data_IF_570737211943
#
_entry.id   IF_570737211943
#
_cell.length_a   1.000
_cell.length_b   1.000
_cell.length_c   1.000
_cell.angle_alpha   90.00
_cell.angle_beta   90.00
_cell.angle_gamma   90.00
#
_symmetry.space_group_name_H-M   'P 1'
#
loop_
_entity.id
_entity.type
_entity.pdbx_description
1 polymer ?
#
# COMPACT_ATOMS: atom_id res chain seq x y z
N UNK A 1 16.74 3.16 -4.06
CA UNK A 1 16.16 4.34 -3.65
C UNK A 1 15.27 4.73 -5.42
N UNK A 2 16.19 5.89 -6.04
CA UNK A 2 15.70 6.50 -6.95
C UNK A 2 14.45 5.46 -8.35
N UNK A 3 14.93 4.54 -8.35
CA UNK A 3 14.08 3.33 -9.35
C UNK A 3 12.93 3.16 -8.19
N UNK A 4 12.57 3.34 -6.78
CA UNK A 4 11.94 2.09 -5.77
C UNK A 4 10.77 3.76 -6.01
N UNK A 5 11.56 5.01 -6.03
CA UNK A 5 10.60 6.12 -5.50
C UNK A 5 10.06 6.32 -7.11
N UNK A 6 10.67 6.64 -7.89
CA UNK A 6 9.92 6.32 -9.32
C UNK A 6 8.99 5.22 -10.08
N UNK A 7 9.18 4.03 -9.48
CA UNK A 7 8.32 2.54 -9.33
C UNK A 7 6.98 3.18 -8.45
N UNK A 8 7.39 3.35 -6.88
CA UNK A 8 6.24 3.65 -6.20
C UNK A 8 5.43 5.14 -6.93
N UNK A 9 5.53 5.93 -7.42
CA UNK A 9 5.05 6.84 -8.06
C UNK A 9 4.23 7.10 -9.01
N UNK A 10 4.84 5.63 -10.47
CA UNK A 10 4.05 5.56 -11.04
C UNK A 10 3.28 3.77 -10.65
N UNK A 11 3.30 3.39 -9.95
CA UNK A 11 2.00 2.71 -9.16
C UNK A 11 1.32 3.48 -8.34
N UNK A 12 1.22 4.60 -8.04
CA UNK A 12 0.63 5.48 -7.39
C UNK A 12 -0.21 5.94 -8.22
N UNK A 13 0.42 7.10 -9.40
CA UNK A 13 -0.33 7.51 -10.45
C UNK A 13 -1.29 6.58 -11.09
N UNK A 14 -0.86 5.38 -11.50
CA UNK A 14 -1.64 4.36 -12.42
C UNK A 14 -3.13 4.17 -12.00
N UNK A 15 -2.60 4.22 -9.95
CA UNK A 15 -4.09 3.82 -8.96
C UNK A 15 -4.63 5.02 -9.03
N UNK A 16 -4.43 6.29 -9.24
CA UNK A 16 -4.81 6.97 -8.63
C UNK A 16 -5.97 7.50 -10.81
N UNK A 17 -5.21 7.05 -11.28
CA UNK A 17 -5.90 7.32 -13.13
C UNK A 17 -6.83 6.41 -13.05
N UNK A 18 -6.50 5.10 -12.49
CA UNK A 18 -7.69 4.41 -12.75
C UNK A 18 -8.77 3.90 -11.92
N UNK A 19 -8.71 4.63 -10.55
CA UNK A 19 -9.41 4.90 -9.51
C UNK A 19 -10.52 5.81 -10.43
N UNK A 20 -10.08 6.91 -10.83
CA UNK A 20 -10.95 8.02 -11.69
C UNK A 20 -11.72 7.46 -12.54
N UNK A 21 -10.94 6.67 -13.55
CA UNK A 21 -11.74 6.35 -14.74
C UNK A 21 -12.88 5.16 -14.34
N UNK A 22 -12.72 4.27 -13.20
CA UNK A 22 -13.84 3.47 -12.47
C UNK A 22 -15.10 4.32 -12.06
N UNK A 23 -14.93 5.60 -11.22
CA UNK A 23 -15.64 7.02 -10.88
C UNK A 23 -16.32 7.17 -12.38
N UNK A 24 -15.98 7.38 -13.24
CA UNK A 24 -16.52 7.94 -14.55
C UNK A 24 -17.07 7.09 -15.29
N UNK A 25 -16.50 5.81 -15.38
CA UNK A 25 -17.33 4.73 -15.89
C UNK A 25 -18.03 3.89 -15.75
N UNK A 26 -18.28 3.63 -14.12
CA UNK A 26 -18.94 2.75 -13.30
C UNK A 26 -18.32 1.47 -13.42
N UNK A 27 -17.54 0.88 -13.72
CA UNK A 27 -16.94 -0.28 -14.07
C UNK A 27 -17.34 -1.46 -13.11
N UNK A 28 -17.54 -2.46 -13.94
CA UNK A 28 -18.27 -3.68 -13.17
C UNK A 28 -16.99 -4.26 -12.13
N UNK A 29 -17.44 -4.77 -11.05
CA UNK A 29 -16.88 -5.28 -9.73
C UNK A 29 -15.31 -5.99 -10.78
N UNK A 30 -16.26 -7.14 -11.56
CA UNK A 30 -14.11 -7.52 -11.82
C UNK A 30 -13.33 -6.93 -12.39
N UNK A 31 -13.65 -5.46 -13.14
CA UNK A 31 -12.78 -4.56 -13.14
C UNK A 31 -11.93 -3.95 -11.83
N UNK A 32 -13.08 -3.23 -11.07
CA UNK A 32 -12.37 -3.44 -9.44
C UNK A 32 -11.30 -4.04 -8.59
N UNK A 33 -11.06 -5.61 -9.09
CA UNK A 33 -10.26 -6.30 -8.57
C UNK A 33 -8.81 -6.47 -9.44
N UNK A 34 -9.52 -6.16 -11.21
CA UNK A 34 -8.37 -6.54 -11.59
C UNK A 34 -7.38 -5.40 -11.96
N UNK A 35 -7.69 -4.07 -12.24
CA UNK A 35 -7.19 -2.51 -12.20
C UNK A 35 -6.55 -2.57 -10.65
N UNK A 36 -6.87 -2.68 -9.79
CA UNK A 36 -5.70 -2.56 -8.82
C UNK A 36 -4.44 -3.44 -8.91
N UNK A 37 -5.08 -4.84 -9.70
CA UNK A 37 -3.67 -6.18 -9.58
C UNK A 37 -2.50 -5.44 -10.65
N UNK A 38 -3.03 -4.87 -12.20
CA UNK A 38 -2.19 -4.16 -13.03
C UNK A 38 -1.55 -3.33 -12.60
N UNK A 39 -2.09 -1.80 -11.58
CA UNK A 39 -1.52 -0.91 -11.36
C UNK A 39 -0.18 -1.30 -9.90
N UNK A 40 -0.20 -2.19 -9.58
CA UNK A 40 0.58 -2.54 -8.27
C UNK A 40 1.90 -3.48 -9.65
N UNK A 41 1.67 -3.77 -10.63
CA UNK A 41 2.87 -4.46 -11.25
C UNK A 41 4.10 -3.71 -11.13
N UNK A 42 4.38 -1.84 -11.97
CA UNK A 42 5.53 -1.78 -11.54
C UNK A 42 6.43 -2.11 -10.24
N UNK A 43 5.11 -2.04 -8.92
CA UNK A 43 5.69 -2.04 -7.37
C UNK A 43 6.30 -3.67 -7.39
N UNK A 44 5.66 -4.33 -8.08
CA UNK A 44 6.11 -5.77 -8.62
C UNK A 44 7.36 -5.95 -8.81
N UNK A 45 7.52 -5.16 -9.88
CA UNK A 45 8.83 -5.23 -10.64
C UNK A 45 9.90 -4.74 -9.98
N UNK A 46 9.97 -3.64 -9.10
CA UNK A 46 11.30 -3.05 -8.50
C UNK A 46 11.42 -3.52 -7.48
N UNK A 47 10.67 -4.54 -6.86
CA UNK A 47 10.89 -5.54 -6.02
C UNK A 47 11.56 -6.92 -5.76
N UNK A 48 11.07 -7.36 -7.40
CA UNK A 48 11.99 -8.25 -7.88
C UNK A 48 13.35 -8.05 -8.29
N UNK A 49 13.62 -6.83 -8.91
CA UNK A 49 14.82 -6.39 -9.40
C UNK A 49 15.30 -6.12 -8.21
N UNK A 50 15.02 -5.35 -7.07
CA UNK A 50 15.80 -4.62 -5.97
C UNK A 50 15.52 -5.05 -4.60
N UNK A 51 15.26 -5.63 -4.31
CA UNK A 51 14.89 -6.68 -3.03
C UNK A 51 15.13 -7.95 -2.97
N UNK A 52 13.87 -8.59 -3.93
CA UNK A 52 14.08 -9.89 -3.84
C UNK A 52 13.60 -11.00 -2.73
N UNK A 53 13.86 -10.89 -1.91
CA UNK A 53 13.30 -11.36 -0.36
C UNK A 53 12.27 -11.89 -0.24
N UNK A 54 11.70 -12.99 -0.56
CA UNK A 54 11.08 -13.73 -0.74
C UNK A 54 9.94 -15.04 0.37
N UNK A 55 11.27 -14.34 1.70
CA UNK A 55 11.40 -15.27 2.63
C UNK A 55 10.46 -14.39 3.96
N UNK A 56 9.64 -14.99 4.55
CA UNK A 56 8.49 -14.94 5.29
C UNK A 56 8.78 -15.12 7.26
N UNK A 57 8.63 -14.28 8.22
CA UNK A 57 9.23 -14.75 9.31
C UNK A 57 7.48 -15.22 9.75
N UNK A 58 7.44 -16.50 9.98
CA UNK A 58 5.91 -17.49 10.41
C UNK A 58 5.55 -16.71 11.82
N UNK A 59 4.01 -16.23 11.69
CA UNK A 59 3.27 -15.93 12.97
C UNK A 59 3.35 -17.00 14.21
N UNK A 60 3.53 -16.21 15.33
CA UNK A 60 3.93 -17.61 16.57
C UNK A 60 3.14 -18.74 16.13
N UNK A 61 2.14 -18.77 16.27
CA UNK A 61 0.87 -19.94 16.07
C UNK A 61 1.20 -20.64 15.13
N UNK A 62 1.60 -20.28 14.18
CA UNK A 62 1.91 -21.12 12.95
C UNK A 62 3.76 -21.75 12.81
N UNK A 63 4.19 -21.18 13.57
CA UNK A 63 5.52 -21.67 14.17
C UNK A 63 6.12 -23.14 14.07
N UNK A 64 4.83 -24.03 14.40
CA UNK A 64 5.15 -25.13 15.00
C UNK A 64 5.12 -26.47 13.98
N UNK A 65 3.98 -25.66 13.05
CA UNK A 65 4.05 -26.13 11.61
C UNK A 65 4.53 -25.88 10.57
N UNK A 66 5.16 -24.51 10.41
CA UNK A 66 5.77 -24.39 9.44
C UNK A 66 7.32 -23.67 9.46
N UNK A 67 7.99 -23.50 10.80
CA UNK A 67 9.22 -23.32 11.10
C UNK A 67 8.74 -21.60 11.45
N UNK A 68 10.39 -21.45 11.60
CA UNK A 68 10.39 -20.02 12.05
C UNK A 68 10.54 -18.77 11.15
N UNK A 69 11.01 -19.30 9.39
CA UNK A 69 11.41 -18.82 7.68
C UNK A 69 10.90 -19.93 7.09
N UNK A 70 9.70 -18.98 6.36
CA UNK A 70 9.30 -19.76 4.87
C UNK A 70 9.32 -18.93 4.07
N UNK A 71 10.15 -19.76 2.49
CA UNK A 71 9.88 -19.21 1.32
C UNK A 71 8.80 -19.32 1.17
N UNK A 72 8.17 -18.27 -0.05
CA UNK A 72 6.67 -18.10 -0.41
C UNK A 72 7.40 -18.20 -1.96
N UNK A 73 7.99 -18.10 -2.31
CA UNK A 73 8.47 -17.55 -3.76
C UNK A 73 7.36 -16.76 -4.54
N UNK A 74 6.91 -17.09 -5.55
CA UNK A 74 5.92 -16.91 -6.58
C UNK A 74 4.80 -16.56 -5.39
N UNK A 75 4.39 -17.19 -4.32
CA UNK A 75 3.29 -16.96 -4.02
C UNK A 75 3.57 -15.59 -2.93
N UNK A 76 4.70 -14.86 -2.46
CA UNK A 76 4.84 -13.62 -2.17
C UNK A 76 4.01 -12.26 -3.14
N UNK A 77 4.24 -12.55 -4.53
CA UNK A 77 4.24 -11.86 -5.47
C UNK A 77 2.80 -11.50 -5.75
N UNK A 78 2.37 -12.72 -5.64
CA UNK A 78 0.58 -12.89 -5.67
C UNK A 78 0.24 -12.03 -4.25
N UNK A 79 0.86 -12.40 -3.37
CA UNK A 79 0.61 -11.74 -1.84
C UNK A 79 0.41 -9.88 -2.08
N UNK A 80 1.50 -9.58 -3.01
CA UNK A 80 1.97 -8.45 -2.85
C UNK A 80 0.64 -8.00 -3.83
N UNK A 81 0.55 -8.34 -4.90
CA UNK A 81 -0.62 -7.82 -5.48
C UNK A 81 -1.98 -7.97 -4.99
N UNK A 82 -2.03 -8.72 -4.11
CA UNK A 82 -3.58 -9.11 -3.85
C UNK A 82 -3.62 -7.90 -2.35
N UNK A 83 -2.47 -7.64 -2.07
CA UNK A 83 -2.29 -6.05 -0.56
C UNK A 83 -2.73 -5.07 -1.45
N UNK A 84 -2.76 -5.09 -2.45
CA UNK A 84 -3.13 -3.50 -3.00
C UNK A 84 -4.38 -3.94 -3.16
N UNK A 85 -4.90 -4.70 -4.29
CA UNK A 85 -6.57 -5.06 -4.27
C UNK A 85 -7.29 -4.65 -3.03
N UNK A 86 -6.72 -4.92 -1.69
CA UNK A 86 -7.24 -5.39 -0.60
C UNK A 86 -7.37 -4.11 0.04
N UNK A 87 -6.15 -3.07 -0.17
CA UNK A 87 -6.20 -1.94 0.83
C UNK A 87 -7.36 -0.56 0.27
N UNK A 88 -6.92 -1.17 -1.60
CA UNK A 88 -8.59 -0.11 -1.87
C UNK A 88 -9.62 -0.40 -2.06
N UNK A 89 -10.08 -1.80 -1.95
CA UNK A 89 -11.37 -2.23 -1.62
C UNK A 89 -11.82 -1.80 -0.35
N UNK A 90 -10.84 -2.33 0.91
CA UNK A 90 -11.42 -2.29 1.89
C UNK A 90 -11.97 -0.82 2.43
N UNK A 91 -10.80 0.71 2.38
CA UNK A 91 -11.61 1.46 1.97
C UNK A 91 -12.64 2.19 1.52
N UNK A 92 -12.66 1.50 0.13
CA UNK A 92 -14.25 1.52 -0.48
C UNK A 92 -15.32 0.98 -0.44
N UNK A 93 -15.40 -0.19 0.63
CA UNK A 93 -16.37 -0.50 1.32
C UNK A 93 -16.68 -0.30 2.63
N UNK A 94 -15.81 0.33 3.17
CA UNK A 94 -15.42 1.11 4.29
C UNK A 94 -16.47 2.58 4.21
N UNK A 95 -17.53 3.11 3.68
CA UNK A 95 -17.54 4.43 3.12
C UNK A 95 -18.76 4.66 3.19
N UNK A 96 -19.59 5.59 2.39
CA UNK A 96 -21.08 6.20 3.00
C UNK A 96 -20.93 7.26 3.93
N UNK A 97 -20.12 7.63 4.49
CA UNK A 97 -20.58 8.78 5.86
C UNK A 97 -19.73 9.75 5.65
N UNK A 98 -20.40 11.00 5.60
CA UNK A 98 -18.72 12.11 5.51
C UNK A 98 -17.58 11.99 6.35
N UNK A 99 -16.68 12.27 5.62
CA UNK A 99 -15.56 12.29 5.90
C UNK A 99 -14.35 11.02 6.85
N UNK A 100 -15.67 9.67 6.62
CA UNK A 100 -14.74 8.36 6.82
C UNK A 100 -13.96 7.98 5.78
N UNK A 101 -14.32 8.09 4.73
CA UNK A 101 -12.96 7.56 4.07
C UNK A 101 -11.44 8.19 3.85
N UNK A 102 -11.93 9.60 4.28
CA UNK A 102 -10.52 10.46 4.17
C UNK A 102 -9.86 10.44 5.58
N UNK A 103 -10.66 10.37 6.87
CA UNK A 103 -10.75 10.22 8.14
C UNK A 103 -9.78 8.88 8.82
N UNK A 104 -10.22 7.60 8.46
CA UNK A 104 -9.50 6.38 8.48
C UNK A 104 -8.55 6.47 7.85
N UNK A 105 -8.15 7.66 6.63
CA UNK A 105 -6.77 7.08 6.10
C UNK A 105 -5.75 8.00 6.76
N UNK A 106 -6.24 9.35 7.12
CA UNK A 106 -5.56 10.08 8.02
C UNK A 106 -5.06 9.24 9.23
N UNK A 107 -6.28 8.89 10.03
CA UNK A 107 -5.69 7.73 10.98
C UNK A 107 -4.60 6.81 10.52
N UNK A 108 -4.38 6.21 9.78
CA UNK A 108 -3.64 5.32 9.15
C UNK A 108 -2.63 5.86 8.49
N UNK A 109 -2.52 6.72 8.00
CA UNK A 109 -1.42 7.87 7.67
C UNK A 109 -0.05 8.42 8.92
N UNK A 110 -1.12 8.42 9.73
CA UNK A 110 -0.27 9.39 10.95
C UNK A 110 0.15 8.07 11.88
N UNK A 111 -0.49 6.88 11.89
CA UNK A 111 -0.02 5.56 12.51
C UNK A 111 1.33 4.90 11.95
N UNK A 112 1.46 4.73 10.39
CA UNK A 112 2.04 4.97 9.67
C UNK A 112 3.40 5.80 10.00
N UNK A 113 3.24 7.25 9.89
CA UNK A 113 4.17 8.24 10.39
C UNK A 113 5.25 8.11 11.66
N UNK A 114 4.04 8.13 12.92
CA UNK A 114 4.64 8.21 14.04
C UNK A 114 5.36 6.52 14.14
N UNK A 115 4.84 5.71 13.33
CA UNK A 115 6.22 4.29 13.38
C UNK A 115 7.53 4.62 12.63
N UNK A 116 7.37 5.28 11.68
CA UNK A 116 8.52 5.51 11.20
C UNK A 116 9.35 6.51 12.04
N UNK A 117 9.12 7.52 12.61
CA UNK A 117 9.47 8.61 13.29
C UNK A 117 10.53 7.53 14.42
N UNK A 118 9.49 7.01 14.64
CA UNK A 118 10.07 6.14 15.99
C UNK A 118 11.03 4.94 15.60
N UNK A 119 11.13 4.01 14.64
CA UNK A 119 12.24 3.70 13.79
C UNK A 119 13.40 4.03 13.04
N UNK A 120 13.41 5.38 13.19
CA UNK A 120 14.33 6.20 12.08
C UNK A 120 15.43 6.13 12.80
N UNK A 121 16.01 5.28 14.30
CA UNK A 121 16.93 4.96 15.19
C UNK A 121 17.43 3.43 14.77
N UNK A 122 16.32 2.73 14.12
CA UNK A 122 16.82 1.72 13.98
C UNK A 122 17.21 1.34 12.94
N UNK A 123 17.57 -0.42 12.71
CA UNK A 123 18.33 -1.06 12.11
C UNK A 123 17.97 -0.83 10.26
N UNK A 124 16.49 -0.25 9.64
CA UNK A 124 15.83 0.13 8.86
C UNK A 124 15.93 1.39 8.27
N UNK A 125 16.23 1.86 9.12
CA UNK A 125 16.54 3.74 9.08
C UNK A 125 15.80 4.11 7.03
N UNK A 126 16.71 3.47 6.58
CA UNK A 126 16.85 3.43 4.58
C UNK A 126 15.19 3.90 4.15
N UNK A 127 14.77 1.98 4.68
CA UNK A 127 13.19 1.89 4.70
C UNK A 127 11.97 2.77 5.54
N UNK A 128 12.02 3.07 6.40
CA UNK A 128 11.16 4.25 6.94
C UNK A 128 11.78 5.84 6.79
N UNK A 129 12.74 6.42 5.93
CA UNK A 129 13.15 7.35 5.19
C UNK A 129 12.28 7.22 4.00
N UNK A 130 12.21 6.26 3.27
CA UNK A 130 11.89 5.87 1.93
C UNK A 130 10.21 6.37 2.22
N UNK A 131 9.62 5.30 3.40
CA UNK A 131 8.12 5.38 3.60
C UNK A 131 7.59 7.15 3.72
N UNK A 132 8.17 7.82 4.84
CA UNK A 132 8.01 9.01 4.46
C UNK A 132 8.00 9.98 3.86
N UNK A 133 8.64 9.98 2.80
CA UNK A 133 8.31 10.57 1.52
C UNK A 133 6.82 10.40 0.82
N UNK A 134 6.13 9.40 1.54
CA UNK A 134 5.11 9.23 0.49
C UNK A 134 4.27 9.69 1.61
N UNK A 135 4.23 9.35 2.95
CA UNK A 135 3.08 9.13 3.91
C UNK A 135 2.87 10.83 4.10
N UNK A 136 3.89 11.75 4.22
CA UNK A 136 4.02 12.87 4.83
C UNK A 136 2.78 14.08 3.63
N UNK A 137 3.44 13.70 2.19
CA UNK A 137 2.66 14.69 1.32
C UNK A 137 1.38 13.72 1.32
N UNK A 138 0.84 11.96 1.76
CA UNK A 138 -0.31 12.23 1.35
C UNK A 138 -1.03 12.25 2.99
N UNK A 139 -0.33 12.44 3.72
CA UNK A 139 -1.70 12.83 4.74
C UNK A 139 -1.99 14.32 4.99
N UNK A 140 -1.58 15.35 4.37
CA UNK A 140 -1.45 16.98 3.74
C UNK A 140 -2.84 16.82 2.99
N UNK A 141 -1.92 15.83 2.14
CA UNK A 141 -3.07 16.36 1.02
C UNK A 141 -4.77 16.08 1.47
N UNK A 142 -4.22 14.59 1.92
CA UNK A 142 -5.68 14.42 2.64
C UNK A 142 -6.43 14.67 3.58
N UNK A 143 -5.88 15.86 4.73
CA UNK A 143 -6.31 16.58 5.23
C UNK A 143 -7.45 17.78 4.66
N UNK A 144 -6.44 18.34 3.80
CA UNK A 144 -7.03 19.31 2.51
C UNK A 144 -8.34 18.46 2.21
N UNK A 145 -8.16 17.47 1.93
CA UNK A 145 -9.91 16.36 0.91
C UNK A 145 -10.40 16.52 2.11
N UNK A 146 -10.17 16.40 3.52
CA UNK A 146 -10.90 15.95 4.96
C UNK A 146 -11.61 17.42 5.28
N UNK A 147 -11.12 18.51 4.80
CA UNK A 147 -11.53 19.97 5.45
C UNK A 147 -12.68 20.10 4.75
N UNK A 148 -12.97 19.57 3.42
CA UNK A 148 -13.79 19.92 2.68
C UNK A 148 -15.20 19.20 2.53
N UNK A 149 -14.84 17.58 3.05
CA UNK A 149 -15.49 16.43 3.04
C UNK A 149 -16.45 16.07 4.74
N UNK A 150 -15.62 16.73 5.82
CA UNK A 150 -16.17 16.40 6.94
C UNK A 150 -17.49 17.48 7.10
#
# INVERSE_FOLDING_TARGET
QFVELIGSLLAICCMIFLGFADDVLNLRWRHKLLLPTMASLPLLMVYFTNFGNTTIVVPKPFRVLLGMHLDLGILYYVYMGMLAVFCTNAINILAGINGIEAGQSLVIAASIIVFNIIELNGDYQDDHIFSLYFMIPFFFTTLGLFYHNW
#
